data_IF_541018482510
#
_entry.id   IF_541018482510
#
_cell.length_a   1.000
_cell.length_b   1.000
_cell.length_c   1.000
_cell.angle_alpha   90.00
_cell.angle_beta   90.00
_cell.angle_gamma   90.00
#
_symmetry.space_group_name_H-M   'P 1'
#
loop_
_entity.id
_entity.type
_entity.pdbx_description
1 polymer ?
#
# COMPACT_ATOMS: atom_id res chain seq x y z
N UNK A 1 -44.39 -18.65 -0.55
CA UNK A 1 -45.57 -19.49 0.31
C UNK A 1 -44.51 -20.35 0.77
N UNK A 2 -43.84 -20.35 2.22
CA UNK A 2 -43.29 -21.79 2.47
C UNK A 2 -42.86 -21.01 4.30
N UNK A 3 -44.02 -21.18 4.97
CA UNK A 3 -44.49 -21.02 6.43
C UNK A 3 -43.18 -21.87 7.03
N UNK A 4 -42.42 -21.76 7.68
CA UNK A 4 -41.61 -22.41 8.63
C UNK A 4 -41.93 -22.13 10.19
N UNK A 5 -42.45 -22.31 10.34
CA UNK A 5 -43.04 -22.13 12.01
C UNK A 5 -43.13 -22.92 12.91
N UNK A 6 -42.25 -23.04 13.86
CA UNK A 6 -42.36 -24.44 14.87
C UNK A 6 -41.85 -23.11 16.28
N UNK A 7 -42.69 -24.11 17.03
CA UNK A 7 -42.86 -22.60 18.62
C UNK A 7 -42.34 -23.23 19.70
N UNK A 8 -42.35 -22.70 20.69
CA UNK A 8 -41.32 -22.85 21.78
C UNK A 8 -41.94 -23.52 23.05
N UNK A 9 -40.58 -23.66 24.16
CA UNK A 9 -41.03 -24.47 25.56
C UNK A 9 -40.22 -25.30 25.39
N UNK A 10 -39.05 -25.83 26.41
CA UNK A 10 -39.17 -25.51 27.94
C UNK A 10 -38.46 -26.49 28.71
N UNK A 11 -37.39 -25.94 29.32
CA UNK A 11 -36.56 -26.30 30.56
C UNK A 11 -35.97 -25.48 31.44
N UNK A 12 -36.52 -25.20 32.88
CA UNK A 12 -35.76 -24.09 33.97
C UNK A 12 -35.54 -25.09 34.82
N UNK A 13 -34.45 -24.38 35.43
CA UNK A 13 -33.78 -25.09 36.67
C UNK A 13 -33.41 -26.21 37.12
N UNK A 14 -32.23 -26.23 37.99
CA UNK A 14 -31.32 -25.36 38.67
C UNK A 14 -29.92 -25.97 38.67
N UNK A 15 -29.06 -25.06 39.97
CA UNK A 15 -28.11 -25.80 41.14
C UNK A 15 -26.96 -25.73 40.72
N UNK A 16 -26.32 -25.16 40.99
CA UNK A 16 -25.32 -25.25 42.34
C UNK A 16 -24.23 -24.12 42.32
N UNK A 17 -23.41 -23.48 43.38
CA UNK A 17 -22.94 -21.97 43.78
C UNK A 17 -21.53 -22.73 43.47
N UNK A 18 -20.47 -22.41 43.12
CA UNK A 18 -19.27 -22.09 42.98
C UNK A 18 -18.62 -20.28 43.05
N UNK A 19 -18.38 -19.34 43.59
CA UNK A 19 -17.76 -18.17 43.86
C UNK A 19 -16.43 -18.80 43.99
N UNK A 20 -15.43 -18.45 43.22
CA UNK A 20 -13.47 -18.55 43.96
C UNK A 20 -13.04 -18.57 42.12
N UNK A 21 -12.74 -17.19 41.67
CA UNK A 21 -11.86 -16.85 40.77
C UNK A 21 -11.63 -15.78 39.86
N UNK A 22 -12.13 -14.51 40.83
CA UNK A 22 -11.91 -13.54 40.45
C UNK A 22 -10.35 -12.89 41.33
N UNK A 23 -9.34 -13.36 40.68
CA UNK A 23 -8.07 -12.82 40.46
C UNK A 23 -7.02 -13.83 40.27
N UNK A 24 -6.96 -14.37 38.70
CA UNK A 24 -5.55 -13.88 38.07
C UNK A 24 -5.18 -12.57 37.64
N UNK A 25 -4.46 -11.76 37.82
CA UNK A 25 -3.04 -11.55 38.07
C UNK A 25 -2.96 -11.35 36.40
N UNK A 26 -3.33 -10.60 35.53
CA UNK A 26 -2.12 -9.48 35.61
C UNK A 26 -2.03 -9.18 34.34
N UNK A 27 -1.52 -7.33 33.63
CA UNK A 27 -1.36 -7.28 32.22
C UNK A 27 -0.41 -8.28 31.80
N UNK A 28 -0.41 -8.27 30.35
CA UNK A 28 0.42 -9.22 29.62
C UNK A 28 1.16 -7.15 29.26
N UNK A 29 2.27 -6.74 29.29
CA UNK A 29 3.06 -5.74 28.43
C UNK A 29 4.18 -6.70 27.48
N UNK A 30 3.31 -7.01 26.13
CA UNK A 30 4.52 -8.29 25.76
C UNK A 30 3.55 -8.95 24.26
N UNK A 31 2.73 -8.50 23.78
CA UNK A 31 1.98 -8.63 22.67
C UNK A 31 2.79 -7.98 21.72
N UNK A 32 3.67 -7.92 21.42
CA UNK A 32 4.71 -7.10 20.24
C UNK A 32 4.31 -7.57 18.91
N UNK A 33 3.24 -6.61 18.45
CA UNK A 33 2.66 -6.86 17.59
C UNK A 33 4.63 -7.58 16.22
N UNK A 34 4.54 -8.34 15.82
CA UNK A 34 5.81 -8.61 14.81
C UNK A 34 6.43 -7.25 14.19
N UNK A 35 7.19 -6.19 14.04
CA UNK A 35 7.63 -4.91 13.54
C UNK A 35 7.95 -5.30 12.31
N UNK A 36 6.95 -5.29 11.21
CA UNK A 36 6.93 -5.50 9.93
C UNK A 36 8.18 -5.21 9.07
N UNK A 37 9.07 -5.80 8.91
CA UNK A 37 9.96 -5.87 8.39
C UNK A 37 10.25 -5.12 7.63
N UNK A 38 10.91 -3.34 7.90
CA UNK A 38 11.21 -2.95 7.03
C UNK A 38 11.69 -3.23 5.56
N UNK A 39 10.76 -2.96 4.89
CA UNK A 39 11.44 -3.48 3.16
C UNK A 39 12.39 -2.62 2.78
N UNK A 40 13.60 -2.47 2.39
CA UNK A 40 14.47 -1.84 2.26
C UNK A 40 14.40 -0.69 1.00
N UNK A 41 14.24 0.59 2.00
CA UNK A 41 13.94 2.07 0.61
C UNK A 41 14.93 1.71 -0.33
N UNK A 42 14.13 1.62 -1.42
CA UNK A 42 15.22 1.30 -3.05
C UNK A 42 15.51 2.93 -2.95
N UNK A 43 16.93 3.43 -3.27
CA UNK A 43 16.84 4.34 -3.25
C UNK A 43 17.38 4.94 -4.66
N UNK A 44 16.41 4.59 -5.55
CA UNK A 44 16.40 5.11 -7.55
C UNK A 44 17.21 6.35 -7.36
N UNK A 45 18.05 6.07 -8.38
CA UNK A 45 18.54 7.55 -8.71
C UNK A 45 17.27 8.46 -9.24
N UNK A 46 17.64 9.80 -9.86
CA UNK A 46 16.46 10.66 -10.29
C UNK A 46 17.20 10.90 -11.80
N UNK A 47 16.26 11.23 -13.06
CA UNK A 47 16.15 11.74 -14.28
C UNK A 47 15.81 12.77 -14.24
N UNK A 48 16.86 14.07 -14.79
CA UNK A 48 16.11 15.05 -15.31
C UNK A 48 16.09 15.15 -16.51
N UNK A 49 15.46 16.36 -17.09
CA UNK A 49 16.12 17.18 -18.18
C UNK A 49 15.32 18.10 -19.34
N UNK A 50 14.90 18.36 -20.29
CA UNK A 50 14.17 19.00 -20.92
C UNK A 50 13.87 18.52 -22.51
N UNK A 51 12.93 18.34 -22.59
CA UNK A 51 12.53 17.97 -24.59
C UNK A 51 12.72 19.09 -25.25
N UNK A 52 13.16 19.35 -26.05
CA UNK A 52 13.27 20.58 -26.99
C UNK A 52 13.39 20.27 -28.55
N UNK A 53 12.40 21.01 -29.28
CA UNK A 53 12.73 20.59 -31.17
C UNK A 53 13.82 21.22 -31.39
N UNK A 54 14.22 20.11 -32.39
CA UNK A 54 15.41 19.63 -32.83
C UNK A 54 15.58 21.34 -34.11
N UNK A 55 15.08 21.80 -34.44
CA UNK A 55 14.96 22.94 -35.44
C UNK A 55 14.85 24.36 -35.06
N UNK A 56 13.92 24.10 -34.38
CA UNK A 56 13.92 25.62 -33.25
C UNK A 56 14.41 26.02 -32.30
N UNK A 57 14.59 24.62 -31.04
CA UNK A 57 15.50 24.74 -30.10
C UNK A 57 14.33 25.56 -28.80
N UNK A 58 12.98 25.22 -29.20
CA UNK A 58 11.91 25.29 -28.46
C UNK A 58 11.75 24.59 -27.45
N UNK A 59 11.12 24.31 -26.57
CA UNK A 59 10.75 23.52 -25.45
C UNK A 59 9.48 22.90 -26.36
N UNK A 60 9.49 21.14 -25.82
CA UNK A 60 8.10 20.26 -25.95
C UNK A 60 7.48 20.30 -24.76
N UNK A 61 6.11 21.27 -24.92
CA UNK A 61 5.17 20.97 -23.52
C UNK A 61 4.39 19.42 -23.79
N UNK A 62 4.06 19.03 -22.45
CA UNK A 62 3.86 17.41 -22.24
C UNK A 62 4.10 16.68 -23.22
N UNK A 63 5.27 16.53 -23.90
CA UNK A 63 6.12 14.95 -24.36
C UNK A 63 6.13 13.62 -23.32
N UNK A 64 6.20 13.02 -23.73
CA UNK A 64 5.78 11.86 -23.16
C UNK A 64 7.41 10.87 -22.82
N UNK A 65 7.79 10.97 -22.14
CA UNK A 65 8.94 10.46 -21.78
C UNK A 65 9.06 8.96 -21.26
N UNK A 66 10.05 8.16 -21.85
CA UNK A 66 9.98 6.89 -21.36
C UNK A 66 11.14 6.49 -21.37
N UNK A 67 11.78 5.71 -19.90
CA UNK A 67 13.20 5.27 -19.59
C UNK A 67 13.32 3.96 -19.76
N UNK A 68 14.38 2.98 -21.15
CA UNK A 68 14.50 2.09 -20.90
C UNK A 68 15.47 1.33 -20.62
N UNK A 69 15.70 -0.12 -20.10
CA UNK A 69 16.71 -1.02 -19.82
C UNK A 69 17.84 -0.94 -21.03
N UNK A 70 18.68 -1.38 -21.14
CA UNK A 70 19.76 -2.15 -22.00
C UNK A 70 19.03 -3.21 -23.40
N UNK A 71 17.70 -3.60 -22.55
CA UNK A 71 16.98 -5.16 -23.12
C UNK A 71 15.64 -4.02 -23.95
N UNK A 72 15.36 -3.19 -24.10
CA UNK A 72 14.40 -2.09 -24.30
C UNK A 72 13.25 -1.81 -23.82
N UNK A 73 13.15 -2.64 -22.19
CA UNK A 73 11.97 -2.68 -21.75
C UNK A 73 12.07 -1.14 -20.71
N UNK A 74 10.27 -0.63 -20.80
CA UNK A 74 10.06 0.63 -20.49
C UNK A 74 10.11 0.19 -18.54
N UNK A 75 11.55 1.03 -17.81
CA UNK A 75 11.73 0.76 -16.32
C UNK A 75 10.89 2.44 -16.18
N UNK A 76 10.51 3.14 -16.79
CA UNK A 76 9.87 4.39 -15.95
C UNK A 76 9.45 5.04 -16.62
N UNK A 77 8.68 6.54 -16.53
CA UNK A 77 8.38 6.96 -17.58
C UNK A 77 7.54 8.23 -16.89
N UNK A 78 7.38 9.63 -17.49
CA UNK A 78 6.55 10.04 -17.39
C UNK A 78 6.13 11.63 -18.60
N UNK A 79 5.57 12.81 -17.83
CA UNK A 79 4.98 13.61 -18.74
C UNK A 79 5.64 15.48 -18.39
N UNK A 80 6.28 15.57 -19.90
CA UNK A 80 6.72 16.88 -19.83
C UNK A 80 5.59 17.95 -19.32
N UNK A 81 6.61 18.96 -18.45
CA UNK A 81 5.73 20.28 -17.81
C UNK A 81 5.56 20.90 -19.41
N UNK A 82 4.90 22.54 -19.17
CA UNK A 82 4.58 23.32 -20.17
C UNK A 82 6.10 23.57 -20.56
N UNK A 83 6.90 23.57 -19.90
CA UNK A 83 8.33 24.08 -20.24
C UNK A 83 9.33 22.96 -20.46
N UNK A 84 8.39 22.00 -21.38
CA UNK A 84 9.44 20.62 -21.87
C UNK A 84 10.29 20.33 -20.35
N UNK A 85 10.34 20.69 -19.22
CA UNK A 85 11.12 19.97 -18.33
C UNK A 85 10.57 18.10 -18.33
N UNK A 86 11.38 17.51 -17.36
CA UNK A 86 10.74 16.45 -16.88
C UNK A 86 11.58 16.09 -15.91
N UNK A 87 10.69 15.06 -14.49
CA UNK A 87 11.79 14.65 -13.43
C UNK A 87 11.05 13.42 -13.10
N UNK A 88 11.88 12.37 -13.43
CA UNK A 88 11.77 11.02 -13.52
C UNK A 88 12.42 9.83 -12.42
N UNK A 89 12.14 10.05 -10.46
CA UNK A 89 12.45 9.97 -9.88
C UNK A 89 12.36 8.36 -9.49
N UNK A 90 13.04 7.44 -9.15
CA UNK A 90 13.04 6.09 -8.97
C UNK A 90 14.04 5.30 -9.91
N UNK A 91 15.22 5.61 -10.65
CA UNK A 91 15.37 5.14 -11.70
C UNK A 91 16.43 4.05 -11.33
N UNK A 92 16.01 2.38 -11.42
CA UNK A 92 17.36 1.68 -11.06
C UNK A 92 18.68 1.49 -11.43
N UNK A 93 19.76 1.16 -9.93
CA UNK A 93 20.98 1.27 -10.61
C UNK A 93 21.38 0.02 -11.61
#
# INVERSE_FOLDING_TARGET
MKKITLRPTLVAAALLTTPLLAYSQGGAPGGGRPAAAATPRRVGGSLTGTVTDAATGKPISYANVAVLDGAGKVVNGGVCGDDGKFVLPGIPA
#
